data_IF_193914801612
#
_entry.id   IF_193914801612
#
_cell.length_a   1.000
_cell.length_b   1.000
_cell.length_c   1.000
_cell.angle_alpha   90.00
_cell.angle_beta   90.00
_cell.angle_gamma   90.00
#
_symmetry.space_group_name_H-M   'P 1'
#
loop_
_entity.id
_entity.type
_entity.pdbx_description
1 polymer ?
#
# COMPACT_ATOMS: atom_id res chain seq x y z
N UNK A 1 27.44 15.70 10.75
CA UNK A 1 27.39 16.02 9.71
C UNK A 1 26.99 16.88 9.04
N UNK A 2 27.19 17.69 7.76
CA UNK A 2 27.43 19.30 7.55
C UNK A 2 25.57 19.74 7.28
N UNK A 3 25.15 20.37 7.24
CA UNK A 3 23.89 20.98 7.03
C UNK A 3 23.67 20.70 5.36
N UNK A 4 24.78 20.57 4.55
CA UNK A 4 24.33 20.07 3.14
C UNK A 4 24.28 18.53 3.11
N UNK A 5 25.31 17.67 3.60
CA UNK A 5 24.97 16.05 3.99
C UNK A 5 23.70 16.07 4.29
N UNK A 6 22.90 16.71 5.58
CA UNK A 6 21.95 16.11 5.91
C UNK A 6 20.76 17.13 4.83
N UNK A 7 20.77 17.49 4.45
CA UNK A 7 19.81 18.21 3.19
C UNK A 7 19.53 16.78 1.87
N UNK A 8 20.62 16.46 1.42
CA UNK A 8 21.11 15.47 0.56
C UNK A 8 20.53 13.96 1.05
N UNK A 9 20.99 13.97 2.17
CA UNK A 9 20.88 12.49 2.96
C UNK A 9 19.13 12.81 3.10
N UNK A 10 18.21 13.66 3.42
CA UNK A 10 16.93 13.70 3.37
C UNK A 10 16.66 13.84 2.13
N UNK A 11 17.07 14.50 1.11
CA UNK A 11 16.16 14.41 -0.45
C UNK A 11 16.26 12.37 -1.05
N UNK A 12 17.44 11.81 -0.38
CA UNK A 12 17.49 10.80 -1.02
C UNK A 12 16.80 9.94 0.05
N UNK A 13 16.84 10.42 1.31
CA UNK A 13 15.70 9.00 2.24
C UNK A 13 14.54 9.06 1.71
N UNK A 14 14.06 10.83 0.88
CA UNK A 14 12.71 11.33 0.39
C UNK A 14 12.03 10.12 -0.87
N UNK A 15 13.31 10.28 -1.85
CA UNK A 15 13.39 9.78 -3.22
C UNK A 15 12.85 7.63 -2.98
N UNK A 16 13.82 7.46 -1.98
CA UNK A 16 13.58 6.33 -1.77
C UNK A 16 11.97 5.54 -0.52
N UNK A 17 11.73 6.81 -0.03
CA UNK A 17 10.39 6.40 0.83
C UNK A 17 9.48 7.03 0.46
N UNK A 18 9.26 7.88 -0.51
CA UNK A 18 8.03 8.98 -0.53
C UNK A 18 7.68 9.65 0.78
N UNK A 19 8.34 9.15 2.23
CA UNK A 19 7.66 9.92 3.09
C UNK A 19 8.48 11.42 3.38
N UNK A 20 7.36 12.32 4.28
CA UNK A 20 7.66 13.63 4.11
C UNK A 20 8.61 13.84 4.98
N UNK A 21 9.18 15.33 3.84
CA UNK A 21 10.86 15.97 4.91
C UNK A 21 10.91 16.06 6.12
N UNK A 22 10.00 16.31 7.01
CA UNK A 22 9.96 16.22 8.46
C UNK A 22 10.37 15.00 9.05
N UNK A 23 9.74 13.90 8.95
CA UNK A 23 9.67 12.48 9.28
C UNK A 23 11.33 12.06 9.12
N UNK A 24 11.01 11.85 7.50
CA UNK A 24 13.01 11.90 7.15
C UNK A 24 14.35 12.52 7.98
N UNK A 25 13.60 13.96 8.19
CA UNK A 25 14.57 14.19 8.93
C UNK A 25 15.06 13.92 9.91
N UNK A 26 13.55 13.48 11.11
CA UNK A 26 13.68 12.49 12.68
C UNK A 26 14.44 11.40 12.29
N UNK A 27 14.16 10.84 11.19
CA UNK A 27 14.70 9.24 11.34
C UNK A 27 16.35 9.24 10.66
N UNK A 28 16.85 10.42 10.30
CA UNK A 28 18.29 10.72 10.27
C UNK A 28 19.13 10.97 11.35
N UNK A 29 18.57 11.93 11.77
CA UNK A 29 18.50 12.10 13.34
C UNK A 29 18.96 11.30 14.17
N UNK A 30 17.85 10.72 14.72
CA UNK A 30 17.38 9.19 15.09
C UNK A 30 18.87 8.23 14.83
N UNK A 31 19.24 8.02 13.83
CA UNK A 31 20.06 7.38 12.96
C UNK A 31 21.67 7.51 12.80
N UNK A 32 21.49 8.73 13.71
CA UNK A 32 23.00 9.68 12.97
C UNK A 32 23.32 9.54 11.55
N UNK A 33 22.52 9.83 10.80
CA UNK A 33 22.69 10.10 9.12
C UNK A 33 22.95 8.69 8.14
N UNK A 34 22.67 7.34 9.26
CA UNK A 34 22.52 6.48 8.47
C UNK A 34 21.18 6.30 7.97
N UNK A 35 21.58 5.91 6.73
CA UNK A 35 20.18 5.57 5.55
C UNK A 35 19.56 4.58 6.06
N UNK A 36 19.87 3.63 5.85
CA UNK A 36 19.18 1.92 6.05
C UNK A 36 18.59 2.21 7.24
N UNK A 37 19.16 2.39 8.52
CA UNK A 37 18.85 2.41 9.73
C UNK A 37 17.38 3.73 9.91
N UNK A 38 17.79 4.77 8.84
CA UNK A 38 16.61 5.81 9.20
C UNK A 38 15.21 5.10 8.10
N UNK A 39 15.32 4.63 6.93
CA UNK A 39 14.27 3.77 6.42
C UNK A 39 13.59 2.70 7.43
N UNK A 40 14.55 1.80 8.39
CA UNK A 40 13.84 0.62 9.28
C UNK A 40 13.22 1.64 10.35
N UNK A 41 13.64 2.85 10.98
CA UNK A 41 12.69 3.71 11.80
C UNK A 41 11.60 4.16 11.06
N UNK A 42 11.69 4.57 10.03
CA UNK A 42 10.87 4.90 9.34
C UNK A 42 9.74 4.39 9.20
N UNK A 43 9.97 2.45 8.78
CA UNK A 43 9.15 0.95 8.64
C UNK A 43 8.11 1.26 9.82
N UNK A 44 8.98 1.23 11.32
CA UNK A 44 8.52 1.03 12.37
C UNK A 44 7.79 2.25 12.59
N UNK A 45 7.97 3.27 12.54
CA UNK A 45 6.81 4.57 12.59
C UNK A 45 6.13 4.37 11.62
N UNK A 46 5.68 3.99 10.47
CA UNK A 46 4.87 3.91 9.72
C UNK A 46 3.66 2.91 10.10
N UNK A 47 4.56 1.49 10.65
CA UNK A 47 3.51 0.38 11.70
C UNK A 47 3.11 1.11 12.57
N UNK A 48 3.49 1.96 13.65
CA UNK A 48 2.61 2.21 14.73
C UNK A 48 1.71 3.73 14.33
N UNK A 49 1.76 4.34 12.96
CA UNK A 49 0.82 5.41 12.43
C UNK A 49 -0.43 4.67 12.00
N UNK A 50 -0.29 3.21 10.81
CA UNK A 50 -1.20 2.24 10.73
C UNK A 50 -2.03 1.88 11.80
N UNK A 51 -1.67 1.54 12.64
CA UNK A 51 -2.11 1.06 13.71
C UNK A 51 -3.51 1.90 14.58
N UNK A 52 -2.64 3.07 14.84
CA UNK A 52 -3.40 4.11 15.37
C UNK A 52 -4.95 4.54 14.63
N UNK A 53 -5.01 4.30 12.97
CA UNK A 53 -5.34 4.60 12.03
C UNK A 53 -6.60 3.28 12.02
N UNK A 54 -6.30 2.42 12.58
CA UNK A 54 -6.89 1.11 12.25
C UNK A 54 -8.93 1.15 12.80
N UNK A 55 -8.69 2.49 13.65
CA UNK A 55 -9.84 2.51 14.70
C UNK A 55 -10.85 3.67 13.50
N UNK A 56 -10.49 4.15 12.80
CA UNK A 56 -11.43 5.41 12.10
C UNK A 56 -12.23 4.74 11.00
N UNK A 57 -13.19 4.95 10.15
CA UNK A 57 -13.82 4.68 9.12
C UNK A 57 -12.98 4.88 8.01
N UNK A 58 -13.50 4.02 7.05
CA UNK A 58 -12.91 3.76 5.62
C UNK A 58 -14.16 3.44 4.76
N UNK A 59 -14.82 3.99 4.00
CA UNK A 59 -16.04 4.17 3.61
C UNK A 59 -15.86 4.51 2.16
N UNK A 60 -14.96 5.01 1.57
CA UNK A 60 -14.21 5.07 0.47
C UNK A 60 -13.74 4.25 -0.69
N UNK A 61 -13.19 4.57 -1.74
CA UNK A 61 -12.25 3.56 -1.97
C UNK A 61 -12.15 3.41 -3.32
N UNK A 62 -11.66 2.14 -3.94
CA UNK A 62 -11.97 1.30 -4.74
C UNK A 62 -12.45 -0.21 -4.82
N UNK A 63 -13.47 -0.66 -6.03
CA UNK A 63 -13.67 -2.19 -5.93
C UNK A 63 -13.03 -2.20 -7.74
N UNK A 64 -12.27 -3.12 -8.02
CA UNK A 64 -11.81 -3.90 -9.11
C UNK A 64 -12.05 -5.16 -9.45
N UNK A 65 -12.60 -4.85 -10.65
CA UNK A 65 -12.67 -6.22 -11.57
C UNK A 65 -11.41 -6.83 -12.21
N UNK A 66 -10.98 -8.14 -11.95
CA UNK A 66 -10.17 -8.88 -13.30
C UNK A 66 -10.63 -9.80 -13.62
N UNK A 67 -10.79 -10.30 -15.20
CA UNK A 67 -11.36 -11.09 -15.18
C UNK A 67 -10.62 -11.92 -17.01
N UNK A 68 -10.04 -12.87 -16.56
CA UNK A 68 -9.49 -13.59 -17.64
C UNK A 68 -9.77 -15.33 -17.51
N UNK A 69 -9.95 -15.55 -18.96
CA UNK A 69 -10.50 -17.13 -19.13
C UNK A 69 -11.86 -17.34 -19.37
N UNK A 70 -12.88 -16.44 -18.76
CA UNK A 70 -14.13 -16.62 -17.68
C UNK A 70 -14.31 -16.82 -16.10
N UNK A 71 -12.96 -16.70 -15.49
CA UNK A 71 -12.75 -16.41 -14.08
C UNK A 71 -12.71 -15.36 -13.86
N UNK A 72 -13.09 -14.82 -12.41
CA UNK A 72 -13.29 -13.09 -11.97
C UNK A 72 -12.89 -12.88 -11.03
N UNK A 73 -12.19 -12.09 -10.57
CA UNK A 73 -11.56 -11.70 -9.69
C UNK A 73 -12.11 -10.41 -9.20
N UNK A 74 -12.28 -9.95 -7.91
CA UNK A 74 -12.85 -8.78 -7.28
C UNK A 74 -12.34 -8.91 -5.97
N UNK A 75 -12.17 -7.38 -6.14
CA UNK A 75 -11.12 -6.80 -4.75
C UNK A 75 -11.34 -5.46 -4.42
N UNK A 76 -12.02 -4.92 -3.16
CA UNK A 76 -12.43 -4.13 -2.66
C UNK A 76 -11.37 -3.81 -1.43
N UNK A 77 -10.98 -1.96 -1.72
CA UNK A 77 -10.25 -1.51 -0.96
C UNK A 77 -10.24 -0.17 -0.63
N UNK A 78 -10.72 0.42 0.60
CA UNK A 78 -11.23 1.01 0.89
C UNK A 78 -10.03 2.38 1.58
N UNK A 79 -11.05 3.32 0.94
CA UNK A 79 -10.17 4.76 1.79
C UNK A 79 -11.16 5.70 2.58
N UNK A 80 -10.33 6.49 3.73
CA UNK A 80 -11.00 7.59 4.33
C UNK A 80 -12.36 8.49 3.61
N UNK A 81 -11.01 9.05 2.68
CA UNK A 81 -11.91 9.88 1.71
C UNK A 81 -11.79 9.72 -0.05
N UNK A 82 -12.75 10.40 -0.63
CA UNK A 82 -12.55 10.36 -2.37
C UNK A 82 -11.53 10.66 -3.03
N UNK A 83 -10.73 11.87 -2.20
CA UNK A 83 -9.67 12.44 -2.46
C UNK A 83 -8.69 11.15 -2.90
N UNK A 84 -8.14 10.31 -1.70
CA UNK A 84 -7.43 8.99 -1.50
C UNK A 84 -7.38 8.40 -3.26
N UNK A 85 -8.99 7.41 -3.23
CA UNK A 85 -9.59 6.85 -4.37
C UNK A 85 -8.83 7.53 -5.08
N UNK A 86 -9.01 9.07 -5.83
CA UNK A 86 -8.37 9.62 -6.77
C UNK A 86 -6.77 9.39 -6.67
N UNK A 87 -6.12 8.91 -6.19
CA UNK A 87 -4.53 9.16 -5.98
C UNK A 87 -3.54 8.47 -6.28
N UNK A 88 -2.77 9.11 -7.40
CA UNK A 88 -2.26 8.09 -8.17
C UNK A 88 -1.37 6.71 -7.62
N UNK A 89 -0.90 6.98 -6.22
CA UNK A 89 -0.06 6.12 -5.52
C UNK A 89 -1.48 4.51 -5.07
N UNK A 90 -2.12 5.36 -4.83
CA UNK A 90 -3.66 4.48 -4.58
C UNK A 90 -3.89 3.50 -5.32
N UNK A 91 -4.27 4.02 -6.47
CA UNK A 91 -4.72 3.66 -7.90
C UNK A 91 -3.93 2.56 -8.56
N UNK A 92 -2.68 2.98 -8.56
CA UNK A 92 -1.72 1.66 -8.97
C UNK A 92 -1.61 0.81 -8.00
N UNK A 93 -1.25 1.13 -6.85
CA UNK A 93 -1.41 -0.04 -5.46
C UNK A 93 -2.56 -1.30 -5.61
N UNK A 94 -3.57 -0.31 -5.93
CA UNK A 94 -4.81 -1.29 -6.43
C UNK A 94 -5.01 -2.42 -7.34
N UNK A 95 -4.84 -1.49 -8.84
CA UNK A 95 -4.50 -2.15 -9.92
C UNK A 95 -3.39 -3.58 -9.74
N UNK A 96 -2.29 -3.36 -9.18
CA UNK A 96 -1.53 -4.50 -8.99
C UNK A 96 -1.91 -5.49 -7.89
N UNK A 97 -2.61 -4.97 -6.60
CA UNK A 97 -3.53 -6.01 -5.95
C UNK A 97 -5.09 -6.37 -6.73
N UNK A 98 -5.15 -6.14 -7.61
CA UNK A 98 -6.16 -6.90 -8.83
C UNK A 98 -5.62 -7.99 -9.20
N UNK A 99 -4.20 -7.71 -9.76
CA UNK A 99 -3.72 -8.51 -10.64
C UNK A 99 -3.72 -9.91 -9.77
N UNK A 100 -3.05 -9.29 -8.02
CA UNK A 100 -2.61 -10.46 -7.23
C UNK A 100 -3.84 -11.03 -6.37
N UNK A 101 -4.81 -10.66 -6.32
CA UNK A 101 -5.97 -11.57 -5.81
C UNK A 101 -6.35 -12.04 -6.70
N UNK A 102 -6.11 -11.98 -8.22
CA UNK A 102 -6.90 -13.03 -9.10
C UNK A 102 -5.94 -14.53 -9.05
N UNK A 103 -4.11 -13.96 -8.83
CA UNK A 103 -3.35 -15.02 -8.62
C UNK A 103 -3.56 -16.00 -7.51
N UNK A 104 -4.27 -15.42 -6.49
CA UNK A 104 -4.12 -15.91 -5.22
C UNK A 104 -5.89 -16.20 -4.88
N UNK A 105 -6.74 -16.18 -5.92
CA UNK A 105 -7.86 -16.63 -5.60
C UNK A 105 -8.92 -15.97 -4.61
N UNK A 106 -8.41 -14.66 -4.20
CA UNK A 106 -9.39 -14.22 -2.91
C UNK A 106 -8.64 -14.61 -1.74
N UNK A 107 -7.17 -15.25 -1.60
CA UNK A 107 -6.91 -15.94 -0.34
C UNK A 107 -6.15 -14.38 0.24
N UNK A 108 -6.61 -14.28 1.25
CA UNK A 108 -6.81 -12.73 1.88
C UNK A 108 -4.95 -12.71 2.73
N UNK A 109 -5.09 -13.82 2.95
CA UNK A 109 -3.58 -14.15 3.99
C UNK A 109 -2.29 -14.18 2.64
N UNK A 110 -2.83 -14.97 1.78
CA UNK A 110 -1.78 -15.24 0.12
C UNK A 110 -1.76 -13.78 -0.31
N UNK A 111 -2.55 -13.45 -0.74
CA UNK A 111 -2.17 -11.27 -1.21
C UNK A 111 -1.65 -10.86 -0.13
N UNK A 112 -1.75 -10.78 1.05
CA UNK A 112 -1.02 -10.04 2.10
C UNK A 112 0.42 -10.30 2.07
N UNK A 113 0.93 -11.39 1.76
CA UNK A 113 2.27 -12.36 1.96
C UNK A 113 2.64 -12.60 0.73
N UNK A 114 2.11 -11.76 -0.65
CA UNK A 114 2.38 -11.88 -2.18
C UNK A 114 3.84 -10.96 -2.15
N UNK A 115 4.58 -11.46 -2.85
CA UNK A 115 5.77 -10.47 -3.27
C UNK A 115 5.31 -8.91 -4.57
N UNK A 116 5.42 -7.71 -4.55
CA UNK A 116 4.80 -6.94 -5.14
C UNK A 116 6.06 -6.80 -6.24
N UNK A 117 6.06 -5.85 -7.27
CA UNK A 117 6.70 -5.66 -8.27
C UNK A 117 8.37 -4.82 -7.60
N UNK A 118 8.04 -4.33 -6.22
CA UNK A 118 9.38 -3.30 -5.75
C UNK A 118 9.90 -4.51 -4.96
N UNK A 119 9.33 -5.50 -4.92
CA UNK A 119 10.02 -6.99 -4.17
C UNK A 119 9.44 -6.96 -2.64
N UNK A 120 8.36 -5.75 -2.80
CA UNK A 120 8.36 -5.94 -0.83
C UNK A 120 6.86 -6.77 -0.81
N UNK A 121 6.21 -7.24 0.58
CA UNK A 121 5.14 -7.32 0.54
C UNK A 121 4.22 -6.90 0.39
N UNK A 122 3.03 -7.43 -0.01
CA UNK A 122 1.46 -6.08 0.14
C UNK A 122 0.98 -5.91 1.30
N UNK A 123 1.72 -6.57 2.58
CA UNK A 123 1.11 -5.80 3.79
C UNK A 123 2.38 -4.48 4.36
N UNK A 124 3.65 -4.53 3.58
CA UNK A 124 4.70 -3.84 4.09
C UNK A 124 4.09 -2.58 2.83
N UNK A 125 4.23 -2.78 1.99
CA UNK A 125 3.72 -1.59 1.04
C UNK A 125 2.16 -1.14 1.40
N UNK A 126 1.35 -1.67 1.82
CA UNK A 126 0.04 -1.32 2.54
C UNK A 126 -0.03 0.00 3.54
N UNK A 127 1.54 -0.56 4.35
CA UNK A 127 1.74 0.26 5.46
C UNK A 127 2.43 1.58 5.10
N UNK A 128 3.49 1.01 3.91
CA UNK A 128 3.79 2.13 3.64
C UNK A 128 3.43 3.59 2.64
N UNK A 129 2.07 2.96 2.18
CA UNK A 129 1.03 3.57 1.45
C UNK A 129 0.20 4.43 2.46
N UNK A 130 -0.27 3.64 3.49
CA UNK A 130 -0.85 4.53 4.71
C UNK A 130 0.45 5.35 5.32
N UNK A 131 1.29 5.28 5.61
CA UNK A 131 2.19 6.40 6.30
C UNK A 131 2.65 7.45 5.05
N UNK A 132 2.40 7.17 4.01
CA UNK A 132 2.48 8.26 2.79
C UNK A 132 1.25 9.24 2.86
N UNK A 133 0.17 8.49 2.30
CA UNK A 133 -0.85 9.06 2.73
C UNK A 133 -1.36 9.89 3.29
N UNK A 134 -1.21 9.42 4.79
CA UNK A 134 -1.50 10.05 5.95
C UNK A 134 -3.59 9.41 6.40
N UNK A 135 -3.89 8.73 5.36
CA UNK A 135 -5.13 7.77 6.34
C UNK A 135 -5.55 6.43 5.83
N UNK A 136 -6.16 5.97 6.97
CA UNK A 136 -6.48 4.29 7.10
C UNK A 136 -6.83 3.95 5.60
N UNK A 137 -6.07 3.01 5.04
CA UNK A 137 -6.47 1.90 3.63
C UNK A 137 -6.83 0.38 4.41
N UNK A 138 -7.94 -0.06 3.74
CA UNK A 138 -7.55 -1.37 4.31
C UNK A 138 -8.20 -2.21 3.19
N UNK A 139 -8.13 -3.23 2.96
CA UNK A 139 -8.08 -5.06 1.75
C UNK A 139 -9.43 -5.33 2.39
N UNK A 140 -10.68 -4.60 2.29
CA UNK A 140 -11.50 -5.23 3.11
C UNK A 140 -12.58 -6.41 2.33
N UNK A 141 -12.08 -6.88 1.37
CA UNK A 141 -13.14 -7.94 0.65
C UNK A 141 -12.63 -8.40 -0.81
N UNK A 142 -12.24 -9.79 -0.64
CA UNK A 142 -12.35 -10.04 -2.30
C UNK A 142 -12.49 -11.44 -2.49
N UNK A 143 -13.09 -11.38 -3.81
CA UNK A 143 -13.61 -12.73 -4.45
C UNK A 143 -13.26 -13.45 -5.67
N UNK A 144 -13.40 -14.67 -5.59
CA UNK A 144 -13.26 -15.04 -6.71
C UNK A 144 -14.36 -16.17 -7.36
N UNK A 145 -14.37 -15.97 -8.71
CA UNK A 145 -15.28 -16.64 -9.20
C UNK A 145 -14.90 -17.55 -10.10
N UNK A 146 -15.00 -18.98 -10.46
CA UNK A 146 -14.25 -19.57 -11.12
C UNK A 146 -15.61 -19.99 -12.50
N UNK A 147 -15.29 -21.11 -13.35
CA UNK A 147 -15.64 -20.80 -14.50
C UNK A 147 -16.22 -22.26 -14.45
N UNK A 148 -15.88 -23.15 -13.77
CA UNK A 148 -16.48 -24.35 -13.48
C UNK A 148 -17.61 -25.13 -14.02
N UNK A 149 -18.90 -24.53 -13.45
CA UNK A 149 -20.09 -24.45 -13.57
C UNK A 149 -21.09 -23.41 -13.94
N UNK A 150 -20.29 -22.79 -14.78
CA UNK A 150 -21.33 -21.51 -15.41
C UNK A 150 -20.85 -20.63 -16.43
N UNK A 151 -21.10 -19.22 -16.64
CA UNK A 151 -20.18 -18.07 -17.43
C UNK A 151 -20.45 -17.49 -16.69
N UNK A 152 -19.05 -16.73 -16.06
CA UNK A 152 -19.14 -15.27 -15.46
C UNK A 152 -18.84 -13.73 -16.48
N UNK A 153 -19.76 -12.85 -15.79
CA UNK A 153 -20.09 -11.81 -16.89
C UNK A 153 -19.85 -10.63 -15.54
N UNK A 154 -19.47 -9.63 -15.60
CA UNK A 154 -19.63 -8.55 -14.97
C UNK A 154 -19.71 -6.93 -15.84
N UNK A 155 -20.05 -5.87 -15.16
CA UNK A 155 -20.63 -4.79 -15.73
C UNK A 155 -19.94 -4.17 -14.59
N UNK A 156 -19.22 -2.99 -14.87
CA UNK A 156 -18.58 -1.60 -14.39
C UNK A 156 -19.08 -0.11 -15.22
#
# INVERSE_FOLDING_TARGET
MSNKDLLDNIKKLREMTGVGFKDCKVALDDSNGDIEKSIEFLRKKGIAKASKKMSRTASEGLALVKEEKGEIAVIEINSETDFVAKNKDFISFCKELSDINFVCKADLDKINNYQMKDKNLVKDNLVNLIAKIGEKIIIRKASFFDNKVGINFFYV
#
